data_IF_740766767510
#
_entry.id   IF_740766767510
#
_cell.length_a   1.000
_cell.length_b   1.000
_cell.length_c   1.000
_cell.angle_alpha   90.00
_cell.angle_beta   90.00
_cell.angle_gamma   90.00
#
_symmetry.space_group_name_H-M   'P 1'
#
loop_
_entity.id
_entity.type
_entity.pdbx_description
1 polymer ?
#
# COMPACT_ATOMS: atom_id res chain seq x y z
N UNK A 1 -4.41 -4.52 -5.68
CA UNK A 1 -3.19 -4.42 -5.43
C UNK A 1 -2.21 -3.58 -6.25
N UNK A 2 -1.20 -2.67 -5.83
CA UNK A 2 -0.33 -2.12 -6.44
C UNK A 2 -0.15 -2.90 -8.25
N UNK A 3 0.06 -4.47 -8.23
CA UNK A 3 0.14 -5.09 -9.48
C UNK A 3 -0.79 -4.37 -10.63
N UNK A 4 -2.03 -3.81 -9.66
CA UNK A 4 -3.02 -3.89 -11.38
C UNK A 4 -2.50 -2.02 -12.06
N UNK A 5 -1.85 -1.36 -11.17
CA UNK A 5 -1.01 -0.47 -11.39
C UNK A 5 0.41 -0.24 -11.95
N UNK A 6 1.12 -1.21 -11.44
CA UNK A 6 2.70 -1.40 -11.71
C UNK A 6 2.54 -2.97 -12.33
N UNK A 7 2.67 -2.90 -13.89
CA UNK A 7 2.65 -4.46 -14.16
C UNK A 7 4.12 -4.95 -14.03
N UNK A 8 4.00 -6.39 -13.46
CA UNK A 8 5.06 -7.42 -13.43
C UNK A 8 6.31 -7.09 -14.07
N UNK A 9 7.99 -6.42 -14.19
CA UNK A 9 8.56 -5.81 -14.91
C UNK A 9 9.31 -7.63 -15.73
N UNK A 10 9.09 -8.36 -14.67
CA UNK A 10 9.81 -9.61 -14.86
C UNK A 10 9.10 -10.82 -15.54
N UNK A 11 7.39 -9.87 -16.52
CA UNK A 11 6.68 -10.92 -17.15
C UNK A 11 6.84 -10.45 -18.52
N UNK A 12 6.64 -11.44 -19.02
CA UNK A 12 6.71 -11.75 -20.74
C UNK A 12 5.66 -10.54 -21.25
N UNK A 13 4.95 -10.35 -20.58
CA UNK A 13 3.65 -9.57 -21.01
C UNK A 13 3.93 -8.26 -20.60
N UNK A 14 5.02 -7.63 -19.70
CA UNK A 14 5.35 -6.50 -19.12
C UNK A 14 5.54 -5.31 -20.45
N UNK A 15 6.44 -5.71 -21.66
CA UNK A 15 6.13 -5.29 -23.10
C UNK A 15 5.08 -4.99 -23.61
N UNK A 16 3.64 -5.28 -23.17
CA UNK A 16 2.52 -4.95 -23.95
C UNK A 16 1.56 -4.09 -23.01
N UNK A 17 2.09 -3.89 -21.44
CA UNK A 17 1.64 -2.97 -20.63
C UNK A 17 1.82 -1.41 -21.52
N UNK A 18 0.01 -0.86 -21.33
CA UNK A 18 -0.15 0.36 -21.81
C UNK A 18 -0.70 1.06 -21.14
N UNK A 19 -0.81 2.45 -21.07
CA UNK A 19 -1.85 3.11 -20.62
C UNK A 19 -3.13 2.64 -20.99
N UNK A 20 -3.95 3.25 -19.95
CA UNK A 20 -5.57 2.11 -19.71
C UNK A 20 -5.87 3.45 -21.15
N UNK A 21 -7.18 3.35 -22.08
CA UNK A 21 -7.12 3.95 -23.10
C UNK A 21 -8.24 4.75 -22.57
N UNK A 22 -8.58 4.55 -21.60
CA UNK A 22 -9.14 5.78 -20.98
C UNK A 22 -8.87 6.88 -20.22
N UNK A 23 -7.55 6.45 -20.15
CA UNK A 23 -6.81 7.22 -19.10
C UNK A 23 -5.67 8.09 -20.55
N UNK A 24 -5.50 7.59 -21.74
CA UNK A 24 -4.81 8.48 -22.49
C UNK A 24 -5.30 9.29 -22.46
N UNK A 25 -4.36 10.50 -23.04
CA UNK A 25 -5.47 11.82 -23.40
C UNK A 25 -5.61 11.76 -25.05
N UNK A 26 -6.48 11.49 -25.19
CA UNK A 26 -7.30 11.77 -26.84
C UNK A 26 -7.02 13.46 -27.00
N UNK A 27 -5.92 13.51 -27.70
CA UNK A 27 -5.95 15.11 -27.74
C UNK A 27 -7.02 15.07 -29.40
N UNK A 28 -7.91 15.73 -28.48
CA UNK A 28 -9.21 16.12 -29.22
C UNK A 28 -8.22 17.16 -30.64
N UNK A 29 -8.16 16.81 -31.76
CA UNK A 29 -7.18 17.50 -32.48
C UNK A 29 -8.21 18.10 -33.37
N UNK A 30 -8.92 19.37 -33.10
CA UNK A 30 -9.59 20.56 -33.76
C UNK A 30 -9.17 21.27 -33.84
N UNK A 31 -8.64 21.51 -34.99
CA UNK A 31 -8.50 23.21 -35.52
C UNK A 31 -6.82 23.30 -36.73
N UNK A 32 -7.25 23.07 -37.53
CA UNK A 32 -6.00 23.25 -38.89
C UNK A 32 -5.21 24.19 -38.74
N UNK A 33 -3.98 24.73 -39.02
CA UNK A 33 -2.89 25.16 -39.48
C UNK A 33 -2.03 26.21 -38.39
N UNK A 34 -0.95 26.46 -38.76
CA UNK A 34 0.34 27.08 -38.45
C UNK A 34 0.88 27.36 -37.30
N UNK A 35 1.94 26.36 -36.86
CA UNK A 35 3.44 26.48 -37.03
C UNK A 35 3.86 27.52 -35.64
N UNK A 36 4.42 26.54 -34.69
CA UNK A 36 5.22 26.71 -33.78
C UNK A 36 6.04 25.68 -33.03
N UNK A 37 6.50 24.81 -33.14
CA UNK A 37 7.12 23.39 -32.38
C UNK A 37 7.55 23.85 -30.86
N UNK A 38 6.82 24.24 -30.32
CA UNK A 38 7.78 23.67 -29.33
C UNK A 38 6.37 22.65 -27.82
N UNK A 39 6.48 21.71 -27.86
CA UNK A 39 6.36 21.16 -26.71
C UNK A 39 5.32 20.15 -26.99
N UNK A 40 5.78 18.99 -27.77
CA UNK A 40 5.57 17.69 -27.53
C UNK A 40 5.82 17.35 -26.27
N UNK A 41 4.55 16.76 -24.86
CA UNK A 41 5.11 17.16 -23.52
C UNK A 41 5.79 15.30 -24.46
N UNK A 42 6.82 14.97 -23.97
CA UNK A 42 7.41 13.48 -23.90
C UNK A 42 7.27 13.03 -22.78
N UNK A 43 6.13 12.69 -22.89
CA UNK A 43 5.41 11.52 -21.31
C UNK A 43 6.25 10.60 -21.33
N UNK A 44 6.76 10.78 -19.68
CA UNK A 44 8.38 10.05 -19.38
C UNK A 44 8.03 8.45 -19.75
N UNK A 45 9.12 8.07 -20.48
CA UNK A 45 9.74 6.81 -20.50
C UNK A 45 10.13 5.50 -19.67
N UNK A 46 10.12 6.59 -18.14
CA UNK A 46 10.09 5.90 -17.30
C UNK A 46 8.71 5.83 -16.39
N UNK A 47 7.79 6.06 -16.78
CA UNK A 47 6.23 6.09 -15.91
C UNK A 47 6.52 3.93 -15.89
N UNK A 48 6.18 3.71 -14.66
CA UNK A 48 6.62 2.27 -14.33
C UNK A 48 4.56 2.12 -14.59
N UNK A 49 3.62 2.90 -14.26
CA UNK A 49 2.60 2.25 -14.51
C UNK A 49 1.81 2.43 -15.40
N UNK A 50 0.50 1.92 -15.38
CA UNK A 50 -0.68 1.86 -16.44
C UNK A 50 -1.80 3.15 -16.69
N UNK A 51 -0.85 4.12 -15.91
CA UNK A 51 -1.58 5.50 -15.21
C UNK A 51 -0.61 6.57 -15.95
N UNK A 52 -1.01 7.62 -16.34
CA UNK A 52 -0.71 8.84 -16.62
C UNK A 52 -0.21 9.40 -14.98
N UNK A 53 1.40 10.25 -14.98
CA UNK A 53 1.52 10.93 -13.99
C UNK A 53 0.50 12.13 -13.39
N UNK A 54 -0.01 12.85 -14.53
CA UNK A 54 -1.39 13.70 -14.33
C UNK A 54 -2.50 13.12 -13.54
N UNK A 55 -2.92 11.79 -14.17
CA UNK A 55 -4.06 10.75 -13.36
C UNK A 55 -3.46 10.58 -11.67
N UNK A 56 -2.63 10.40 -11.74
CA UNK A 56 -1.61 10.08 -10.33
C UNK A 56 -1.87 11.12 -9.20
N UNK A 57 -1.54 12.86 -9.97
CA UNK A 57 -1.60 13.65 -9.10
C UNK A 57 -3.07 13.75 -8.62
N UNK A 58 -3.71 13.37 -8.70
CA UNK A 58 -5.39 13.62 -8.32
C UNK A 58 -5.67 12.80 -7.30
N UNK A 59 -5.06 11.79 -6.76
CA UNK A 59 -5.57 11.02 -5.79
C UNK A 59 -4.20 11.17 -4.62
N UNK A 60 -5.24 10.92 -3.18
CA UNK A 60 -4.45 10.69 -2.15
C UNK A 60 -4.00 9.28 -2.30
N UNK A 61 -2.73 9.28 -1.36
CA UNK A 61 -2.28 7.75 -1.46
C UNK A 61 -2.04 7.34 0.29
N UNK A 62 -2.81 6.28 0.20
CA UNK A 62 -1.90 5.58 1.52
C UNK A 62 -1.53 4.40 1.48
N UNK A 63 -0.69 3.45 2.22
CA UNK A 63 -0.33 2.02 1.92
C UNK A 63 -0.30 1.37 2.98
N UNK A 64 -1.08 0.63 2.80
CA UNK A 64 -1.33 -0.38 4.19
C UNK A 64 0.10 -1.94 3.69
N UNK A 65 0.53 -2.42 4.78
CA UNK A 65 2.24 -3.22 4.25
C UNK A 65 1.82 -4.32 5.74
N UNK A 66 2.19 -5.57 5.50
CA UNK A 66 2.02 -6.57 6.25
C UNK A 66 3.06 -7.43 6.47
N UNK A 67 3.08 -8.00 7.16
CA UNK A 67 4.73 -8.53 7.64
C UNK A 67 4.47 -10.28 6.51
N UNK A 68 5.52 -10.37 5.68
CA UNK A 68 5.42 -11.21 4.55
C UNK A 68 5.00 -13.04 4.94
N UNK A 69 5.73 -12.72 6.02
CA UNK A 69 5.11 -14.76 6.65
C UNK A 69 3.88 -14.35 7.67
N UNK A 70 2.81 -13.45 7.25
CA UNK A 70 1.34 -13.91 7.75
C UNK A 70 0.78 -13.61 6.47
N UNK A 71 1.29 -12.59 5.67
CA UNK A 71 0.41 -12.42 4.29
C UNK A 71 0.94 -13.22 3.36
N UNK A 72 1.82 -13.76 3.19
CA UNK A 72 1.64 -15.48 2.13
C UNK A 72 0.87 -16.39 2.46
N UNK A 73 0.93 -16.28 3.46
CA UNK A 73 0.05 -18.05 3.94
C UNK A 73 -1.11 -17.54 4.46
N UNK A 74 -2.02 -16.42 4.86
CA UNK A 74 -2.95 -15.90 4.46
C UNK A 74 -3.39 -15.76 2.92
N UNK A 75 -2.67 -15.46 1.78
CA UNK A 75 -2.73 -15.53 0.39
C UNK A 75 -3.62 -17.10 0.19
N UNK A 76 -2.18 -17.79 0.40
CA UNK A 76 -2.05 -19.39 0.21
C UNK A 76 -3.45 -19.80 0.18
N UNK A 77 -4.40 -19.56 1.60
CA UNK A 77 -5.27 -19.72 2.17
C UNK A 77 -6.13 -20.15 1.25
N UNK A 78 -6.59 -18.98 0.63
CA UNK A 78 -7.53 -18.71 -0.59
C UNK A 78 -7.83 -19.28 -1.28
N UNK A 79 -6.48 -19.77 -1.82
CA UNK A 79 -6.06 -20.85 -3.05
C UNK A 79 -6.19 -22.32 -3.13
N UNK A 80 -6.61 -22.73 -2.15
CA UNK A 80 -6.51 -24.23 -1.31
C UNK A 80 -8.16 -24.49 -0.74
N UNK A 81 -8.34 -25.80 -1.24
CA UNK A 81 -10.16 -26.00 -0.41
C UNK A 81 -9.91 -25.66 1.26
N UNK A 82 -11.07 -25.69 2.32
CA UNK A 82 -12.44 -25.09 1.15
C UNK A 82 -12.67 -23.82 0.32
N UNK A 83 -11.61 -22.66 1.29
CA UNK A 83 -12.07 -21.32 0.18
C UNK A 83 -11.99 -20.88 -0.90
N UNK A 84 -10.98 -22.01 -1.83
CA UNK A 84 -11.20 -21.90 -3.58
C UNK A 84 -12.19 -22.29 -4.20
N UNK A 85 -13.05 -22.90 -3.30
CA UNK A 85 -14.27 -23.73 -3.87
C UNK A 85 -15.42 -22.18 -3.70
N UNK A 86 -15.42 -21.33 -3.15
CA UNK A 86 -16.03 -20.06 -3.12
C UNK A 86 -15.25 -19.14 -3.15
N UNK A 87 -13.96 -18.34 -3.98
CA UNK A 87 -13.17 -17.87 -4.36
C UNK A 87 -13.16 -17.90 -6.07
N UNK A 88 -12.77 -18.95 -6.17
CA UNK A 88 -13.03 -19.33 -7.54
C UNK A 88 -11.27 -19.46 -7.94
N UNK A 89 -10.36 -18.74 -6.87
CA UNK A 89 -8.80 -18.97 -7.14
C UNK A 89 -8.43 -20.23 -7.10
N UNK A 90 -8.12 -21.19 -8.08
CA UNK A 90 -8.00 -22.16 -7.73
C UNK A 90 -6.32 -23.07 -7.76
N UNK A 91 -5.99 -21.72 -8.40
CA UNK A 91 -4.17 -21.48 -8.25
C UNK A 91 -3.54 -20.18 -7.32
N UNK A 92 -2.26 -20.70 -6.64
CA UNK A 92 -1.08 -19.32 -5.71
C UNK A 92 -0.05 -19.24 -6.64
N UNK A 93 -0.54 -17.82 -6.56
CA UNK A 93 1.19 -17.40 -8.16
C UNK A 93 1.76 -16.19 -7.17
N UNK A 94 3.13 -16.67 -6.67
CA UNK A 94 3.83 -15.84 -6.02
C UNK A 94 4.19 -14.61 -6.31
N UNK A 95 4.25 -14.11 -7.69
CA UNK A 95 4.13 -12.97 -8.04
C UNK A 95 3.07 -12.14 -7.88
N UNK A 96 2.35 -12.62 -7.61
CA UNK A 96 0.94 -12.12 -6.80
C UNK A 96 1.02 -11.31 -5.40
N UNK A 97 2.06 -11.70 -4.69
CA UNK A 97 2.68 -11.01 -3.33
C UNK A 97 2.48 -9.69 -3.45
N UNK A 98 3.23 -8.74 -4.36
CA UNK A 98 3.16 -7.81 -4.72
C UNK A 98 3.92 -6.45 -3.87
N UNK A 99 4.52 -6.88 -3.01
CA UNK A 99 5.15 -5.75 -2.47
C UNK A 99 6.61 -5.70 -3.30
N UNK A 100 6.76 -5.74 -4.09
CA UNK A 100 7.76 -5.60 -5.22
C UNK A 100 7.10 -4.14 -6.12
N UNK A 101 6.25 -4.38 -6.81
CA UNK A 101 5.07 -3.36 -7.20
C UNK A 101 4.72 -2.53 -6.39
N UNK A 102 4.39 -2.64 -5.00
CA UNK A 102 4.18 -1.45 -3.93
C UNK A 102 5.49 -0.46 -3.91
N UNK A 103 5.98 -1.56 -3.39
CA UNK A 103 7.61 -0.59 -3.63
C UNK A 103 7.86 0.27 -4.72
N UNK A 104 7.82 -0.12 -6.13
CA UNK A 104 7.98 0.34 -7.45
C UNK A 104 7.01 1.43 -7.43
N UNK A 105 5.59 1.49 -6.73
CA UNK A 105 4.38 2.27 -7.05
C UNK A 105 5.00 3.60 -5.88
N UNK A 106 5.62 3.09 -4.50
CA UNK A 106 5.95 4.30 -3.74
C UNK A 106 6.79 4.93 -4.36
N UNK A 107 8.02 4.33 -4.74
CA UNK A 107 9.03 5.17 -5.02
C UNK A 107 8.63 6.00 -6.14
N UNK A 108 8.15 6.04 -7.34
CA UNK A 108 7.42 6.30 -8.46
C UNK A 108 7.22 7.64 -7.93
N UNK A 109 5.95 7.52 -6.83
CA UNK A 109 5.14 8.35 -6.41
C UNK A 109 6.09 9.29 -5.74
N UNK A 110 6.86 9.23 -4.85
CA UNK A 110 7.93 9.81 -4.13
C UNK A 110 8.88 10.67 -5.12
N UNK A 111 9.32 10.03 -5.97
CA UNK A 111 10.39 11.11 -7.09
C UNK A 111 9.90 11.65 -7.62
N UNK A 112 8.60 11.62 -8.33
CA UNK A 112 7.56 12.78 -9.03
C UNK A 112 6.28 13.54 -7.97
N UNK A 113 7.19 13.94 -6.72
CA UNK A 113 6.29 14.82 -5.54
C UNK A 113 5.16 14.35 -5.38
N UNK A 114 4.22 13.61 -6.22
CA UNK A 114 2.92 13.08 -5.99
C UNK A 114 2.76 12.76 -4.15
N UNK A 115 3.62 12.36 -3.29
CA UNK A 115 3.99 11.89 -2.08
C UNK A 115 5.48 12.80 -1.83
N UNK A 116 5.23 12.77 -0.55
CA UNK A 116 6.34 13.24 0.35
C UNK A 116 6.62 12.85 1.82
N UNK A 117 8.15 12.10 1.97
CA UNK A 117 7.91 12.07 3.43
C UNK A 117 8.94 12.64 4.17
N UNK A 118 8.24 13.57 4.75
CA UNK A 118 9.20 14.78 5.87
C UNK A 118 9.27 13.72 7.02
N UNK A 119 11.07 13.39 7.05
CA UNK A 119 11.36 12.41 8.12
C UNK A 119 11.66 13.27 9.58
N UNK A 120 11.35 12.13 10.38
CA UNK A 120 10.92 12.75 12.07
C UNK A 120 12.41 13.12 12.37
N UNK A 121 11.89 14.32 13.12
CA UNK A 121 13.16 15.12 13.82
C UNK A 121 14.68 13.91 14.24
N UNK A 122 13.87 12.56 14.74
CA UNK A 122 14.87 11.56 14.57
C UNK A 122 15.83 11.33 13.92
N UNK A 123 15.72 11.49 12.89
CA UNK A 123 16.57 11.29 11.44
C UNK A 123 17.94 12.01 10.70
N UNK A 124 17.58 13.31 12.01
CA UNK A 124 18.72 14.47 11.56
C UNK A 124 20.15 14.02 12.36
N UNK A 125 20.07 13.22 13.45
CA UNK A 125 20.98 13.13 14.46
C UNK A 125 22.37 12.35 13.71
N UNK A 126 22.32 11.97 12.62
CA UNK A 126 23.65 10.96 11.50
C UNK A 126 23.94 11.58 10.47
N UNK A 127 24.33 12.90 10.55
CA UNK A 127 25.28 13.19 9.30
C UNK A 127 25.70 14.39 9.09
N UNK A 128 27.13 14.92 10.11
CA UNK A 128 27.84 15.95 10.48
C UNK A 128 28.16 16.36 9.02
N UNK A 129 28.34 18.20 9.34
CA UNK A 129 29.33 19.04 8.65
C UNK A 129 29.01 19.02 7.57
N UNK A 130 28.53 20.57 6.76
CA UNK A 130 28.74 21.99 6.50
C UNK A 130 28.02 22.73 6.34
N UNK A 131 28.63 23.86 6.72
CA UNK A 131 26.81 24.78 6.81
C UNK A 131 26.56 26.12 5.65
N UNK A 132 25.43 26.56 5.61
CA UNK A 132 25.60 28.43 5.33
C UNK A 132 24.21 28.28 5.77
N UNK A 133 24.40 29.35 6.49
CA UNK A 133 23.12 30.36 7.09
C UNK A 133 21.63 30.81 5.56
N UNK A 134 21.01 30.34 6.32
CA UNK A 134 19.30 30.78 5.78
C UNK A 134 18.50 31.04 7.22
N UNK A 135 18.58 32.70 6.99
CA UNK A 135 17.50 33.26 8.20
C UNK A 135 15.59 32.73 7.46
N UNK A 136 15.16 32.00 8.62
CA UNK A 136 13.90 32.77 8.48
C UNK A 136 13.27 32.35 10.04
N UNK A 137 12.25 33.62 10.19
CA UNK A 137 11.55 34.51 11.20
C UNK A 137 10.45 33.08 11.63
N UNK A 138 10.77 32.78 13.39
CA UNK A 138 9.95 32.32 14.05
C UNK A 138 8.81 33.23 13.85
N UNK A 139 7.17 32.09 13.58
CA UNK A 139 6.33 33.01 13.65
C UNK A 139 5.34 32.24 15.22
N UNK A 140 5.01 32.54 16.39
CA UNK A 140 4.29 31.91 17.24
C UNK A 140 3.36 32.00 17.22
N UNK A 141 2.14 31.20 16.87
CA UNK A 141 1.02 31.31 17.85
C UNK A 141 -0.08 31.05 16.89
N UNK A 142 -0.91 29.73 16.99
CA UNK A 142 -2.05 29.75 17.06
C UNK A 142 -3.23 28.58 17.01
N UNK A 143 -4.09 28.22 17.96
CA UNK A 143 -4.88 27.19 17.91
C UNK A 143 -5.36 27.02 16.62
N UNK A 144 -5.30 25.81 16.26
CA UNK A 144 -6.43 26.13 14.53
C UNK A 144 -6.56 24.75 14.61
N UNK A 145 -8.01 24.28 14.17
CA UNK A 145 -8.68 23.01 13.81
C UNK A 145 -7.56 22.48 12.55
N UNK A 146 -7.04 21.29 12.53
CA UNK A 146 -5.62 20.45 12.01
C UNK A 146 -6.03 20.63 10.21
N UNK A 147 -5.57 21.28 9.84
CA UNK A 147 -4.96 21.64 8.52
C UNK A 147 -4.94 20.25 8.12
N UNK A 148 -5.42 19.99 6.71
CA UNK A 148 -4.97 18.28 6.45
C UNK A 148 -3.55 18.57 5.49
N UNK A 149 -2.66 17.61 5.84
CA UNK A 149 -1.68 17.63 5.55
C UNK A 149 -1.53 16.76 4.18
N UNK A 150 -2.21 16.99 2.88
CA UNK A 150 -2.32 16.68 1.44
C UNK A 150 -0.78 15.88 1.01
N UNK A 151 0.04 15.84 1.59
CA UNK A 151 1.19 15.38 0.22
C UNK A 151 2.21 14.27 1.54
N UNK A 152 1.60 14.34 2.86
CA UNK A 152 2.31 13.22 3.89
C UNK A 152 2.50 11.81 3.38
N UNK A 153 3.49 11.07 3.42
CA UNK A 153 2.80 9.41 2.89
C UNK A 153 2.46 9.17 4.05
N UNK A 154 1.67 8.42 4.01
CA UNK A 154 0.65 7.48 4.86
C UNK A 154 1.02 5.79 4.59
N UNK A 155 1.96 4.91 5.46
CA UNK A 155 2.49 3.42 5.54
C UNK A 155 2.34 3.12 6.57
N UNK A 156 0.97 2.00 6.80
CA UNK A 156 0.04 1.85 7.75
C UNK A 156 0.88 0.70 7.79
N UNK A 157 1.85 -0.10 8.80
CA UNK A 157 2.09 -1.33 9.27
C UNK A 157 0.46 -2.08 10.03
N UNK A 158 0.47 -3.31 9.30
CA UNK A 158 -0.59 -4.31 10.12
C UNK A 158 -0.51 -4.38 11.22
N UNK A 159 0.46 -4.44 11.58
CA UNK A 159 0.97 -5.50 13.25
C UNK A 159 0.72 -3.98 14.35
N UNK A 160 0.62 -2.77 13.78
CA UNK A 160 0.58 -1.56 14.28
C UNK A 160 -0.66 -1.38 14.36
N UNK A 161 -1.29 -1.37 13.55
CA UNK A 161 -2.78 -1.27 13.29
C UNK A 161 -3.65 -2.16 14.46
N UNK A 162 -3.16 -3.43 14.47
CA UNK A 162 -3.82 -4.03 15.12
C UNK A 162 -3.30 -4.04 16.84
N UNK A 163 -2.15 -3.24 17.10
CA UNK A 163 -1.92 -2.98 18.02
C UNK A 163 -1.98 -1.95 18.91
N UNK A 164 -2.36 -0.51 17.83
CA UNK A 164 -2.57 0.20 18.43
C UNK A 164 -3.83 0.85 16.99
N UNK A 165 -5.05 0.44 17.45
CA UNK A 165 -6.04 0.92 16.17
C UNK A 165 -6.46 2.11 16.67
N UNK A 166 -6.59 2.72 17.39
CA UNK A 166 -7.13 4.42 17.49
C UNK A 166 -5.92 5.45 17.11
N UNK A 167 -4.75 4.75 17.77
CA UNK A 167 -3.44 5.87 17.09
C UNK A 167 -3.52 5.72 15.89
N UNK A 168 -3.27 4.52 15.18
CA UNK A 168 -3.43 4.48 13.50
C UNK A 168 -4.67 5.09 13.14
N UNK A 169 -5.89 4.75 13.63
CA UNK A 169 -7.21 5.48 12.57
C UNK A 169 -7.09 6.79 12.69
N UNK A 170 -6.32 7.85 14.02
CA UNK A 170 -6.66 8.60 14.27
C UNK A 170 -5.65 9.03 13.43
N UNK A 171 -4.20 8.73 13.40
CA UNK A 171 -3.04 9.29 12.69
C UNK A 171 -3.62 9.06 11.02
N UNK A 172 -3.71 8.16 10.98
CA UNK A 172 -4.75 8.20 9.37
C UNK A 172 -5.61 9.31 9.30
N UNK A 173 -6.56 9.24 9.71
CA UNK A 173 -7.41 10.18 9.75
C UNK A 173 -7.42 12.29 9.34
N UNK A 174 -6.37 12.37 10.21
CA UNK A 174 -5.42 13.67 10.67
C UNK A 174 -4.53 14.26 8.88
N UNK A 175 -3.86 12.32 8.70
CA UNK A 175 -3.29 12.66 7.81
C UNK A 175 -4.41 12.71 6.03
N UNK A 176 -4.83 12.31 5.92
CA UNK A 176 -6.14 12.47 4.81
C UNK A 176 -7.07 13.75 4.93
N UNK A 177 -7.24 14.29 5.78
CA UNK A 177 -8.27 15.54 6.08
C UNK A 177 -9.22 14.96 6.51
N UNK A 178 -9.68 14.12 7.06
CA UNK A 178 -10.90 13.63 7.76
C UNK A 178 -10.52 13.98 9.55
N UNK A 179 -11.93 14.17 9.66
CA UNK A 179 -12.01 14.24 11.36
C UNK A 179 -11.93 13.04 12.00
N UNK A 180 -11.85 12.75 13.23
CA UNK A 180 -11.61 11.35 13.77
C UNK A 180 -12.96 11.24 14.43
N UNK A 181 -13.47 10.02 14.48
CA UNK A 181 -15.04 9.67 15.13
C UNK A 181 -14.56 8.49 15.94
N UNK A 182 -14.37 7.79 17.52
CA UNK A 182 -14.41 6.76 17.99
C UNK A 182 -15.43 5.96 17.58
N UNK A 183 -16.38 6.15 16.89
CA UNK A 183 -17.25 5.06 16.02
C UNK A 183 -16.97 4.33 14.60
N UNK A 184 -15.59 5.02 14.45
CA UNK A 184 -15.08 4.54 13.17
C UNK A 184 -14.20 3.56 13.75
N UNK A 185 -14.08 2.98 14.67
CA UNK A 185 -13.51 1.59 15.83
C UNK A 185 -14.79 0.35 15.74
N UNK A 186 -15.82 1.14 15.24
CA UNK A 186 -16.66 0.07 15.54
C UNK A 186 -18.38 -0.57 14.72
N UNK A 187 -18.47 -1.36 14.72
CA UNK A 187 -19.65 -1.40 13.66
C UNK A 187 -20.27 -3.02 14.24
N UNK A 188 -21.65 -2.63 13.21
CA UNK A 188 -22.44 -4.27 13.04
C UNK A 188 -21.80 -5.33 12.50
N UNK A 189 -21.81 -6.37 12.85
CA UNK A 189 -21.49 -7.26 12.22
C UNK A 189 -22.38 -7.66 10.80
N UNK A 190 -21.85 -7.92 9.77
CA UNK A 190 -23.05 -8.56 8.74
C UNK A 190 -24.00 -7.33 8.23
N UNK A 191 -23.94 -6.10 8.74
CA UNK A 191 -24.94 -5.05 8.36
C UNK A 191 -23.88 -4.32 7.08
N UNK A 192 -24.90 -4.32 6.01
CA UNK A 192 -24.39 -3.35 5.00
C UNK A 192 -23.28 -3.60 4.08
N UNK A 193 -22.87 -4.88 4.32
CA UNK A 193 -22.10 -5.91 3.13
C UNK A 193 -22.48 -6.45 2.08
N UNK A 194 -23.80 -6.21 1.39
CA UNK A 194 -24.21 -6.81 0.52
C UNK A 194 -23.13 -6.37 -1.06
N UNK A 195 -22.45 -5.49 -0.95
CA UNK A 195 -21.88 -4.94 -2.05
C UNK A 195 -20.29 -5.70 -1.99
N UNK A 196 -20.03 -6.22 -0.67
CA UNK A 196 -19.08 -7.37 -0.60
C UNK A 196 -19.27 -9.20 -1.22
N UNK A 197 -20.61 -9.43 -1.60
CA UNK A 197 -21.21 -10.76 -2.18
C UNK A 197 -20.27 -10.79 -3.08
N UNK A 198 -19.66 -9.92 -3.99
CA UNK A 198 -18.76 -10.11 -5.83
C UNK A 198 -17.31 -10.88 -4.99
N UNK A 199 -16.95 -10.73 -3.84
CA UNK A 199 -15.80 -11.47 -3.54
C UNK A 199 -15.64 -12.40 -2.27
N UNK A 200 -17.01 -13.10 -2.10
CA UNK A 200 -17.02 -14.20 -1.55
C UNK A 200 -15.92 -15.29 -1.03
N UNK A 201 -15.12 -15.25 0.25
CA UNK A 201 -14.38 -15.86 1.16
C UNK A 201 -13.43 -14.83 1.28
N UNK A 202 -13.10 -14.04 0.72
CA UNK A 202 -11.79 -13.03 1.14
C UNK A 202 -12.13 -11.99 2.39
N UNK A 203 -13.35 -11.71 2.11
CA UNK A 203 -13.88 -10.62 4.10
C UNK A 203 -14.65 -11.43 4.56
N UNK A 204 -15.10 -12.54 4.69
CA UNK A 204 -15.38 -13.33 5.84
C UNK A 204 -15.53 -12.72 7.40
N UNK A 205 -13.95 -13.10 7.38
CA UNK A 205 -13.67 -12.51 8.30
C UNK A 205 -13.78 -10.48 9.10
N UNK A 206 -13.50 -10.01 8.32
CA UNK A 206 -14.23 -9.09 8.06
C UNK A 206 -15.84 -8.37 8.41
N UNK A 207 -16.24 -8.97 7.34
CA UNK A 207 -17.69 -8.99 7.52
C UNK A 207 -18.35 -9.95 9.05
N UNK A 208 -18.15 -10.89 9.19
CA UNK A 208 -18.38 -11.06 10.81
C UNK A 208 -17.51 -9.98 12.08
N UNK A 209 -16.67 -9.22 11.66
CA UNK A 209 -16.34 -8.61 13.00
C UNK A 209 -17.25 -7.52 12.58
N UNK A 210 -17.03 -7.26 14.41
CA UNK A 210 -17.85 -5.63 14.64
C UNK A 210 -16.73 -4.45 15.37
N UNK A 211 -15.59 -4.46 14.88
CA UNK A 211 -14.87 -3.49 15.48
C UNK A 211 -12.99 -3.83 15.18
N UNK A 212 -12.67 -2.73 15.20
CA UNK A 212 -10.99 -2.45 15.72
C UNK A 212 -10.65 -2.72 17.02
N UNK A 213 -9.91 -3.73 17.41
CA UNK A 213 -9.81 -3.66 19.26
C UNK A 213 -8.11 -4.27 19.28
N UNK A 214 -7.59 -3.49 19.85
CA UNK A 214 -6.38 -3.63 20.69
C UNK A 214 -5.83 -5.31 20.88
N UNK A 215 -5.01 -6.01 20.22
CA UNK A 215 -4.98 -7.33 20.51
C UNK A 215 -4.47 -7.83 21.84
N UNK A 216 -5.08 -8.36 22.39
CA UNK A 216 -4.75 -9.15 24.15
C UNK A 216 -3.87 -9.87 24.49
N UNK A 217 -3.31 -10.52 22.63
CA UNK A 217 -1.82 -11.36 22.91
C UNK A 217 -1.27 -10.93 21.15
N UNK A 218 0.11 -10.64 21.25
CA UNK A 218 0.65 -10.80 20.54
C UNK A 218 1.68 -12.00 19.96
N UNK A 219 0.89 -12.88 19.34
CA UNK A 219 1.93 -14.01 18.89
C UNK A 219 3.02 -13.70 18.32
N UNK A 220 4.00 -13.63 19.41
CA UNK A 220 5.40 -13.72 18.50
C UNK A 220 5.57 -15.23 18.62
N UNK A 221 5.82 -15.41 17.38
CA UNK A 221 5.83 -16.58 16.74
C UNK A 221 7.26 -16.69 16.10
N UNK A 222 8.14 -18.04 16.43
CA UNK A 222 9.45 -17.80 15.47
C UNK A 222 9.04 -19.13 14.08
N UNK A 223 10.39 -18.45 13.03
CA UNK A 223 10.14 -18.82 11.74
C UNK A 223 9.76 -20.94 11.84
N UNK A 224 10.57 -21.49 12.83
CA UNK A 224 10.71 -22.28 13.13
C UNK A 224 8.96 -23.80 13.10
N UNK A 225 8.41 -22.54 14.23
CA UNK A 225 7.25 -22.59 14.32
C UNK A 225 5.85 -22.71 13.70
N UNK A 226 6.46 -21.18 12.53
CA UNK A 226 5.69 -20.96 11.64
C UNK A 226 5.75 -22.22 10.16
N UNK A 227 7.09 -22.55 10.22
CA UNK A 227 7.07 -24.00 9.21
C UNK A 227 6.57 -25.01 9.19
N UNK A 228 6.48 -25.38 10.72
CA UNK A 228 5.96 -26.69 11.00
C UNK A 228 4.48 -26.65 10.84
N UNK A 229 3.91 -25.13 11.57
CA UNK A 229 2.46 -25.15 11.36
C UNK A 229 2.04 -25.47 10.11
N UNK A 230 2.70 -24.44 8.87
CA UNK A 230 2.76 -24.57 7.39
C UNK A 230 2.50 -26.49 6.49
N UNK A 231 3.43 -26.46 7.24
CA UNK A 231 3.52 -27.91 6.93
C UNK A 231 2.45 -29.18 7.42
N UNK A 232 2.54 -28.69 8.82
CA UNK A 232 0.93 -29.71 9.37
C UNK A 232 -0.33 -29.25 8.30
N UNK A 233 -0.37 -28.20 8.23
CA UNK A 233 -1.95 -27.38 7.26
C UNK A 233 -1.90 -27.57 5.68
N UNK A 234 -0.68 -27.45 4.95
CA UNK A 234 -0.80 -27.23 3.82
C UNK A 234 -0.15 -28.70 2.80
N UNK A 235 0.86 -29.05 3.22
CA UNK A 235 1.78 -30.67 3.53
C UNK A 235 3.02 -29.82 3.37
N UNK A 236 4.22 -30.55 2.68
CA UNK A 236 5.73 -29.86 2.64
C UNK A 236 5.70 -28.91 1.62
N UNK A 237 5.52 -29.29 0.21
CA UNK A 237 5.95 -28.47 -1.03
C UNK A 237 4.92 -27.03 -0.96
N UNK A 238 3.76 -26.86 -0.14
CA UNK A 238 3.01 -25.70 -0.10
C UNK A 238 3.99 -24.87 0.47
N UNK A 239 4.53 -25.62 1.94
CA UNK A 239 4.98 -24.52 2.92
C UNK A 239 6.21 -24.08 2.47
N UNK A 240 6.89 -25.45 1.81
CA UNK A 240 8.77 -24.87 1.30
C UNK A 240 7.65 -23.47 0.12
N UNK A 241 7.17 -23.62 -0.88
CA UNK A 241 6.63 -22.05 -1.24
C UNK A 241 6.25 -21.13 -0.72
N UNK A 242 5.29 -21.36 0.37
CA UNK A 242 4.82 -19.70 1.14
C UNK A 242 6.00 -19.04 1.53
N UNK A 243 7.09 -20.62 2.36
CA UNK A 243 8.50 -19.67 3.16
C UNK A 243 9.07 -19.18 1.96
N UNK A 244 9.20 -19.53 0.75
CA UNK A 244 9.92 -19.13 -0.48
C UNK A 244 9.67 -17.64 -0.60
N UNK A 245 8.11 -18.09 -1.29
CA UNK A 245 7.14 -16.71 -1.60
C UNK A 245 7.65 -15.25 -0.23
N UNK A 246 7.17 -15.81 0.80
CA UNK A 246 7.65 -14.87 2.04
C UNK A 246 9.31 -13.97 2.10
N UNK A 247 9.87 -14.95 1.79
CA UNK A 247 11.62 -14.56 2.23
C UNK A 247 11.63 -13.86 0.83
N UNK A 248 11.25 -13.85 -0.23
CA UNK A 248 11.60 -13.22 -1.55
C UNK A 248 10.66 -11.72 -1.51
N UNK A 249 9.94 -11.57 -0.34
CA UNK A 249 9.33 -10.47 -0.56
C UNK A 249 9.80 -9.74 0.70
N UNK A 250 10.51 -10.18 1.56
CA UNK A 250 10.72 -9.15 2.97
C UNK A 250 11.98 -8.24 2.92
N UNK A 251 12.83 -8.31 1.79
CA UNK A 251 13.48 -6.99 1.78
C UNK A 251 12.63 -5.64 1.28
N UNK A 252 11.38 -5.68 0.63
CA UNK A 252 10.32 -4.71 0.13
C UNK A 252 9.76 -4.47 1.04
N UNK A 253 9.21 -5.50 2.10
CA UNK A 253 8.53 -4.84 3.30
C UNK A 253 9.39 -4.67 3.86
N UNK A 254 10.47 -4.12 4.46
CA UNK A 254 11.40 -3.82 5.15
C UNK A 254 11.72 -2.64 4.87
N UNK A 255 11.93 -2.37 3.25
CA UNK A 255 12.22 -1.31 2.74
C UNK A 255 10.84 -0.03 3.07
N UNK A 256 9.56 -0.58 2.86
CA UNK A 256 8.70 -0.05 2.96
C UNK A 256 8.52 0.49 4.37
N UNK A 257 8.74 -0.21 5.53
CA UNK A 257 8.06 -0.32 6.69
C UNK A 257 9.24 0.47 7.81
N UNK A 258 10.30 1.10 6.61
CA UNK A 258 10.91 2.35 6.99
C UNK A 258 10.04 3.44 7.22
N UNK A 259 9.00 3.71 6.11
CA UNK A 259 8.51 5.17 6.12
C UNK A 259 6.78 4.67 6.95
N UNK A 260 7.06 4.01 7.53
CA UNK A 260 6.04 3.58 8.35
C UNK A 260 5.26 5.06 9.53
N UNK A 261 4.26 4.90 9.71
CA UNK A 261 3.89 5.94 10.58
C UNK A 261 4.13 5.84 11.93
N UNK A 262 4.70 7.19 12.45
CA UNK A 262 4.96 7.00 14.15
C UNK A 262 3.57 7.13 14.82
N UNK A 263 3.56 5.80 16.09
CA UNK A 263 2.21 5.67 16.57
C UNK A 263 2.96 5.87 18.12
#
# INVERSE_FOLDING_TARGET
MASYLVPPSDHATYQNAKLAPSASTSEVSNGSSNGHSNGVHKENLNNPTVLPLSTLKRFQFAFLIRHPRRAVPSYYRCCVPPLNEMTGFKYFMPNEAGYRELRVLFDYLRDESVIKHTPTAKEHATNGVNGSNGHSNGTNGSNGHGEAKPYEVCVIDADDLLDHPKEVIQTFCEMVGLEFDEGMLEWSANKGCESFDKWKGFHEDAIGSSGLRPRTVKKVRDAADERREWVQKYGEEAAAMIEKTAEENMADYEYLRQFKINI
#
